data_IF_553183809518
#
_entry.id   IF_553183809518
#
_cell.length_a   1.000
_cell.length_b   1.000
_cell.length_c   1.000
_cell.angle_alpha   90.00
_cell.angle_beta   90.00
_cell.angle_gamma   90.00
#
_symmetry.space_group_name_H-M   'P 1'
#
loop_
_entity.id
_entity.type
_entity.pdbx_description
1 polymer ?
#
# COMPACT_ATOMS: atom_id res chain seq x y z
N UNK A 1 31.90 -27.88 -19.54
CA UNK A 1 29.95 -27.43 -19.16
C UNK A 1 30.51 -28.40 -17.82
N UNK A 2 29.99 -27.41 -16.60
CA UNK A 2 29.62 -28.53 -15.38
C UNK A 2 28.47 -28.74 -15.33
N UNK A 3 28.24 -30.19 -15.50
CA UNK A 3 26.39 -30.52 -15.60
C UNK A 3 25.80 -29.86 -14.45
N UNK A 4 25.11 -29.04 -14.01
CA UNK A 4 24.44 -28.29 -13.05
C UNK A 4 23.48 -29.51 -13.15
N UNK A 5 23.21 -30.06 -11.63
CA UNK A 5 22.30 -31.36 -11.63
C UNK A 5 20.51 -30.06 -12.04
N UNK A 6 19.91 -31.41 -12.79
CA UNK A 6 19.06 -30.52 -13.16
C UNK A 6 17.57 -30.92 -12.19
N UNK A 7 16.67 -29.93 -11.55
CA UNK A 7 15.18 -30.59 -11.37
C UNK A 7 14.49 -31.20 -11.99
N UNK A 8 14.57 -32.87 -12.38
CA UNK A 8 13.90 -33.66 -13.31
C UNK A 8 12.80 -34.21 -12.33
N UNK A 9 12.29 -33.54 -11.05
CA UNK A 9 11.29 -34.31 -10.57
C UNK A 9 10.81 -35.53 -10.13
N UNK A 10 12.14 -36.16 -9.83
CA UNK A 10 12.37 -37.40 -9.50
C UNK A 10 11.71 -37.64 -7.98
N UNK A 11 11.11 -38.74 -7.68
CA UNK A 11 10.49 -38.78 -6.37
C UNK A 11 10.92 -38.10 -4.83
N UNK A 12 12.74 -38.66 -5.40
CA UNK A 12 13.20 -37.86 -3.65
C UNK A 12 13.50 -36.33 -4.04
N UNK A 13 13.34 -35.76 -5.09
CA UNK A 13 13.69 -34.07 -5.35
C UNK A 13 12.14 -33.97 -4.96
N UNK A 14 11.23 -34.03 -5.36
CA UNK A 14 9.30 -34.00 -4.95
C UNK A 14 9.14 -34.07 -3.27
N UNK A 15 9.51 -35.10 -3.08
CA UNK A 15 9.81 -35.45 -1.46
C UNK A 15 10.59 -34.18 -0.68
N UNK A 16 11.47 -33.95 -1.31
CA UNK A 16 12.33 -33.28 0.03
C UNK A 16 12.05 -31.53 -0.49
N UNK A 17 11.32 -31.19 -1.66
CA UNK A 17 10.55 -29.73 -2.08
C UNK A 17 9.43 -29.49 -0.54
N UNK A 18 8.45 -31.01 -0.90
CA UNK A 18 7.43 -30.84 -0.06
C UNK A 18 8.07 -30.45 1.59
N UNK A 19 8.78 -31.11 1.98
CA UNK A 19 9.25 -31.13 3.17
C UNK A 19 9.75 -30.00 3.40
N UNK A 20 10.56 -29.26 2.84
CA UNK A 20 11.08 -27.87 2.74
C UNK A 20 10.88 -26.53 2.41
N UNK A 21 10.77 -26.75 0.83
CA UNK A 21 10.46 -25.12 0.10
C UNK A 21 9.18 -24.98 0.02
N UNK A 22 8.29 -25.99 0.08
CA UNK A 22 7.26 -26.18 0.05
C UNK A 22 6.11 -26.80 1.57
N UNK A 23 7.05 -27.00 2.67
CA UNK A 23 6.13 -27.28 3.58
C UNK A 23 4.80 -26.68 4.35
N UNK A 24 4.72 -25.07 3.86
CA UNK A 24 3.17 -24.70 4.26
C UNK A 24 2.56 -25.05 3.40
N UNK A 25 2.55 -25.59 1.91
CA UNK A 25 1.52 -26.12 1.24
C UNK A 25 0.51 -27.36 1.26
N UNK A 26 -0.80 -27.22 1.08
CA UNK A 26 -1.48 -28.67 0.73
C UNK A 26 -1.36 -29.32 -0.48
N UNK A 27 -1.93 -30.27 -0.20
CA UNK A 27 -1.73 -31.40 -1.22
C UNK A 27 -1.80 -30.65 -2.51
N UNK A 28 -3.08 -29.97 -2.83
CA UNK A 28 -3.31 -29.29 -4.18
C UNK A 28 -2.45 -28.27 -5.00
N UNK A 29 -2.53 -27.21 -3.53
CA UNK A 29 -1.19 -25.92 -3.74
C UNK A 29 0.33 -26.68 -3.99
N UNK A 30 0.82 -27.94 -3.24
CA UNK A 30 1.62 -28.24 -3.85
C UNK A 30 2.12 -28.98 -4.90
N UNK A 31 0.85 -29.20 -5.48
CA UNK A 31 1.02 -30.04 -6.94
C UNK A 31 0.49 -29.00 -8.09
N UNK A 32 -0.02 -28.05 -7.55
CA UNK A 32 0.04 -26.93 -8.68
C UNK A 32 1.08 -26.15 -8.48
N UNK A 33 2.23 -25.75 -7.48
CA UNK A 33 3.21 -25.58 -7.16
C UNK A 33 4.37 -26.40 -8.58
N UNK A 34 4.06 -27.29 -8.22
CA UNK A 34 5.15 -27.98 -9.20
C UNK A 34 4.74 -28.31 -10.49
N UNK A 35 3.49 -27.97 -11.11
CA UNK A 35 3.36 -27.92 -12.07
C UNK A 35 3.44 -26.92 -12.92
N UNK A 36 3.77 -25.78 -11.96
CA UNK A 36 3.55 -24.27 -12.79
C UNK A 36 5.40 -24.23 -12.62
N UNK A 37 6.54 -25.40 -11.86
CA UNK A 37 7.75 -24.98 -11.49
C UNK A 37 8.09 -25.85 -12.98
N UNK A 38 7.55 -26.37 -13.49
CA UNK A 38 8.19 -27.69 -14.71
C UNK A 38 7.72 -26.87 -16.04
N UNK A 39 6.55 -26.66 -15.88
CA UNK A 39 5.51 -25.82 -16.77
C UNK A 39 6.44 -24.19 -17.41
N UNK A 40 6.93 -23.93 -16.64
CA UNK A 40 8.17 -23.00 -16.96
C UNK A 40 9.71 -23.04 -16.92
N UNK A 41 10.01 -24.02 -16.67
CA UNK A 41 11.07 -24.40 -16.32
C UNK A 41 12.21 -24.04 -15.27
N UNK A 42 11.37 -23.49 -14.10
CA UNK A 42 12.27 -22.82 -13.00
C UNK A 42 12.66 -23.93 -11.81
N UNK A 43 13.51 -23.95 -11.39
CA UNK A 43 13.89 -24.37 -10.09
C UNK A 43 13.68 -23.98 -9.12
N UNK A 44 13.10 -25.16 -8.29
CA UNK A 44 12.89 -24.51 -7.08
C UNK A 44 13.98 -24.68 -5.80
N UNK A 45 14.94 -25.46 -6.21
CA UNK A 45 15.92 -25.95 -5.02
C UNK A 45 17.39 -24.26 -5.47
N UNK A 46 17.37 -24.04 -6.74
CA UNK A 46 17.63 -22.75 -7.04
C UNK A 46 17.26 -21.40 -6.81
N UNK A 47 15.99 -21.86 -5.89
CA UNK A 47 15.44 -20.67 -5.06
C UNK A 47 14.62 -19.86 -7.16
N UNK A 48 14.47 -20.03 -7.72
CA UNK A 48 13.86 -19.46 -9.20
C UNK A 48 12.69 -19.64 -8.98
N UNK A 49 11.84 -20.24 -8.40
CA UNK A 49 10.23 -20.01 -7.84
C UNK A 49 9.94 -20.66 -6.52
N UNK A 50 9.05 -19.89 -5.70
CA UNK A 50 8.63 -20.29 -4.30
C UNK A 50 7.43 -20.17 -4.36
N UNK A 51 6.63 -20.84 -3.51
CA UNK A 51 4.96 -20.85 -2.86
C UNK A 51 5.12 -20.02 -1.70
N UNK A 52 4.22 -19.27 -1.85
CA UNK A 52 3.98 -18.50 -0.18
C UNK A 52 2.15 -18.67 -0.17
N UNK A 53 2.19 -19.37 0.65
CA UNK A 53 0.93 -19.57 1.71
C UNK A 53 0.68 -18.38 2.60
N UNK A 54 -0.90 -17.70 2.66
CA UNK A 54 -1.48 -16.54 3.19
C UNK A 54 -2.62 -16.99 4.09
N UNK A 55 -2.61 -17.11 5.34
CA UNK A 55 -3.68 -17.35 6.33
C UNK A 55 -3.73 -18.81 6.88
N UNK A 56 -2.13 -19.11 6.59
CA UNK A 56 -2.17 -20.63 6.69
C UNK A 56 -3.32 -21.70 7.71
N UNK A 57 -3.47 -20.84 8.78
CA UNK A 57 -4.58 -21.34 10.01
C UNK A 57 -5.97 -20.92 9.13
N UNK A 58 -6.41 -20.35 8.69
CA UNK A 58 -8.06 -19.64 8.15
C UNK A 58 -8.41 -20.61 7.18
N UNK A 59 -8.58 -21.51 7.13
CA UNK A 59 -9.13 -22.27 5.57
C UNK A 59 -9.66 -21.28 4.84
N UNK A 60 -10.61 -20.17 5.26
CA UNK A 60 -11.72 -19.57 4.14
C UNK A 60 -10.71 -18.40 3.67
N UNK A 61 -9.78 -18.15 4.27
CA UNK A 61 -8.68 -16.68 3.64
C UNK A 61 -7.45 -17.59 3.34
N UNK A 62 -7.49 -18.89 3.59
CA UNK A 62 -6.00 -19.54 3.34
C UNK A 62 -6.16 -19.26 1.29
N UNK A 63 -4.92 -19.14 1.56
CA UNK A 63 -4.15 -19.00 -0.22
C UNK A 63 -3.05 -18.97 -0.91
N UNK A 64 -2.53 -19.35 -1.86
CA UNK A 64 -1.50 -19.53 -1.87
C UNK A 64 -0.80 -18.94 -3.30
N UNK A 65 0.13 -17.75 -3.24
CA UNK A 65 0.14 -17.23 -4.54
C UNK A 65 2.17 -18.38 -4.69
N UNK A 66 2.18 -18.30 -6.04
CA UNK A 66 3.90 -18.70 -6.39
C UNK A 66 4.34 -17.19 -7.32
N UNK A 67 5.39 -17.39 -6.35
CA UNK A 67 6.36 -16.28 -6.82
C UNK A 67 7.49 -16.78 -7.79
N UNK A 68 7.94 -15.44 -8.54
CA UNK A 68 9.43 -16.01 -8.69
C UNK A 68 10.42 -15.27 -8.87
N UNK A 69 11.37 -15.41 -8.01
CA UNK A 69 12.69 -14.77 -7.87
C UNK A 69 12.86 -13.60 -9.35
N UNK A 70 14.08 -12.89 -8.77
CA UNK A 70 14.77 -12.20 -10.17
C UNK A 70 15.61 -13.48 -10.85
N UNK A 71 15.79 -14.14 -10.51
CA UNK A 71 16.79 -15.15 -10.98
C UNK A 71 15.59 -16.07 -11.94
N UNK A 72 14.62 -17.02 -11.16
CA UNK A 72 13.44 -17.17 -12.02
C UNK A 72 13.65 -16.24 -13.49
N UNK A 73 13.27 -14.87 -13.43
CA UNK A 73 13.18 -13.97 -14.26
C UNK A 73 14.26 -13.45 -15.58
N UNK A 74 15.33 -13.88 -14.78
CA UNK A 74 16.64 -13.87 -15.61
C UNK A 74 16.54 -15.20 -16.51
N UNK A 75 16.24 -16.49 -15.93
CA UNK A 75 16.38 -17.66 -16.76
C UNK A 75 15.32 -18.02 -17.28
N UNK A 76 14.58 -17.09 -17.36
CA UNK A 76 13.10 -17.44 -18.22
C UNK A 76 13.59 -16.24 -19.75
N UNK A 77 14.36 -15.19 -19.11
CA UNK A 77 14.66 -14.29 -20.39
C UNK A 77 15.66 -14.56 -20.94
N UNK A 78 16.66 -15.68 -20.18
CA UNK A 78 17.88 -15.75 -21.30
C UNK A 78 17.55 -16.91 -22.08
N UNK A 79 16.31 -17.78 -22.17
CA UNK A 79 15.86 -18.67 -23.04
C UNK A 79 14.97 -18.04 -23.90
N UNK A 80 14.79 -17.48 -24.00
CA UNK A 80 13.95 -16.88 -25.61
C UNK A 80 14.96 -16.34 -25.93
N UNK A 81 16.07 -16.46 -26.17
CA UNK A 81 17.00 -16.05 -27.13
C UNK A 81 17.02 -15.00 -27.91
N UNK A 82 16.39 -14.09 -27.75
CA UNK A 82 16.42 -12.36 -27.97
C UNK A 82 16.30 -11.65 -27.51
N UNK A 83 16.68 -11.74 -25.89
CA UNK A 83 17.11 -11.25 -24.72
C UNK A 83 17.69 -10.66 -24.67
N UNK A 84 18.49 -9.28 -24.15
CA UNK A 84 19.55 -8.87 -23.72
C UNK A 84 19.39 -8.05 -22.26
N UNK A 85 20.02 -8.21 -21.25
CA UNK A 85 19.83 -7.66 -20.26
C UNK A 85 19.82 -6.05 -20.12
N UNK A 86 19.86 -5.34 -19.21
CA UNK A 86 20.10 -3.83 -18.72
C UNK A 86 20.96 -3.32 -18.83
N UNK A 87 22.58 -2.61 -19.64
CA UNK A 87 23.59 -2.20 -19.82
C UNK A 87 23.56 -1.14 -18.86
N UNK A 88 22.87 -0.35 -18.17
CA UNK A 88 22.62 1.01 -17.18
C UNK A 88 21.84 0.72 -16.42
N UNK A 89 21.95 1.51 -15.26
CA UNK A 89 21.10 1.41 -14.39
C UNK A 89 20.42 1.75 -14.25
N UNK A 90 18.94 1.46 -13.22
CA UNK A 90 18.14 2.26 -13.36
C UNK A 90 17.72 3.35 -13.65
N UNK A 91 16.81 4.12 -14.26
CA UNK A 91 16.73 5.71 -14.16
C UNK A 91 15.53 5.60 -12.77
N UNK A 92 15.68 7.15 -12.51
CA UNK A 92 14.68 7.19 -11.22
C UNK A 92 14.16 8.87 -11.41
N UNK A 93 12.96 9.33 -11.36
CA UNK A 93 12.33 10.26 -10.82
C UNK A 93 11.95 10.25 -9.65
N UNK A 94 12.70 11.32 -8.98
CA UNK A 94 12.55 11.94 -7.71
C UNK A 94 12.29 13.56 -7.40
N UNK A 95 11.12 13.36 -6.61
CA UNK A 95 10.38 14.91 -6.25
C UNK A 95 10.69 14.94 -4.48
N UNK A 96 11.57 15.74 -4.00
CA UNK A 96 11.74 16.19 -2.87
C UNK A 96 10.69 16.24 -1.70
N UNK A 97 9.69 16.96 -2.46
CA UNK A 97 8.61 17.61 -1.93
C UNK A 97 7.82 16.35 -1.28
N UNK A 98 7.94 14.96 -1.77
CA UNK A 98 7.15 13.93 -1.87
C UNK A 98 7.77 12.95 -0.76
N UNK A 99 8.72 13.42 0.03
CA UNK A 99 9.70 12.52 1.18
C UNK A 99 8.68 12.62 2.25
N UNK A 100 8.12 11.60 2.60
CA UNK A 100 7.40 11.42 3.60
C UNK A 100 7.14 9.72 4.93
N UNK A 101 6.75 9.68 5.38
CA UNK A 101 6.74 8.68 6.24
C UNK A 101 6.29 7.17 5.40
N UNK A 102 5.74 7.61 4.08
CA UNK A 102 5.38 6.36 3.30
C UNK A 102 6.10 5.98 1.87
N UNK A 103 6.69 7.81 1.73
CA UNK A 103 7.80 7.43 0.68
C UNK A 103 9.07 8.08 0.84
N UNK A 104 9.84 7.33 1.69
CA UNK A 104 11.62 8.20 2.40
C UNK A 104 12.51 8.99 1.69
N UNK A 105 12.27 8.72 0.21
CA UNK A 105 13.11 8.95 -0.79
C UNK A 105 12.58 9.75 -1.56
N UNK A 106 11.12 10.31 -1.62
CA UNK A 106 10.53 10.88 -2.64
C UNK A 106 10.66 10.21 -4.11
N UNK A 107 10.47 9.11 -4.34
CA UNK A 107 10.64 8.59 -5.71
C UNK A 107 9.03 8.60 -6.01
N UNK A 108 9.39 9.10 -7.36
CA UNK A 108 8.02 9.17 -8.41
C UNK A 108 8.08 8.30 -8.55
N UNK A 109 9.17 7.27 -9.62
CA UNK A 109 9.08 6.48 -10.57
C UNK A 109 10.70 6.27 -10.46
N UNK A 110 10.66 5.08 -11.04
CA UNK A 110 11.83 4.17 -11.81
C UNK A 110 11.56 3.59 -13.04
N UNK A 111 12.68 3.54 -14.17
CA UNK A 111 11.80 3.11 -15.38
C UNK A 111 13.55 1.99 -15.80
N UNK A 112 13.21 1.09 -15.87
CA UNK A 112 14.20 -0.03 -16.53
C UNK A 112 14.01 -0.02 -17.98
N UNK A 113 15.11 -0.41 -18.42
CA UNK A 113 15.60 -0.70 -20.17
C UNK A 113 15.59 -1.82 -20.26
N UNK A 114 15.33 -2.80 -21.37
CA UNK A 114 15.95 -4.26 -21.16
C UNK A 114 15.45 -4.03 -23.00
N UNK A 115 16.59 -5.29 -23.65
CA UNK A 115 16.53 -5.41 -25.19
C UNK A 115 15.86 -6.77 -25.73
N UNK A 116 15.00 -6.12 -26.94
CA UNK A 116 14.62 -7.18 -27.43
C UNK A 116 14.71 -7.41 -28.83
N UNK A 117 15.77 -8.26 -29.24
CA UNK A 117 16.22 -8.70 -30.97
C UNK A 117 14.64 -8.73 -31.45
N UNK A 118 14.54 -8.16 -32.76
CA UNK A 118 13.44 -8.87 -33.82
C UNK A 118 13.57 -10.24 -34.60
N UNK A 119 13.02 -10.86 -34.56
CA UNK A 119 13.46 -12.11 -35.02
C UNK A 119 13.84 -11.74 -36.64
N UNK A 120 12.94 -10.97 -37.61
CA UNK A 120 13.11 -10.43 -38.76
C UNK A 120 14.38 -10.16 -38.76
N UNK A 121 14.08 -9.08 -38.58
CA UNK A 121 15.59 -7.85 -39.15
C UNK A 121 17.07 -8.07 -37.97
N UNK A 122 16.94 -8.70 -37.22
CA UNK A 122 17.98 -9.30 -35.68
C UNK A 122 18.76 -7.87 -35.66
N UNK A 123 17.72 -6.92 -36.06
CA UNK A 123 17.74 -5.25 -34.78
C UNK A 123 17.18 -5.85 -33.35
N UNK A 124 18.08 -4.68 -32.40
CA UNK A 124 17.76 -4.40 -31.05
C UNK A 124 17.29 -3.33 -30.70
N UNK A 125 15.88 -3.56 -30.26
CA UNK A 125 14.68 -2.30 -29.41
C UNK A 125 14.73 -2.32 -28.06
N UNK A 126 15.18 -1.23 -27.10
CA UNK A 126 14.85 -0.88 -26.39
C UNK A 126 13.10 -1.35 -25.98
N UNK A 127 13.18 -2.02 -24.86
CA UNK A 127 11.88 -2.14 -23.99
C UNK A 127 12.12 -1.67 -22.31
N UNK A 128 11.08 -0.44 -22.52
CA UNK A 128 10.78 -0.05 -21.26
C UNK A 128 10.01 -0.34 -20.45
N UNK A 129 10.32 -0.94 -18.88
CA UNK A 129 9.49 -1.06 -17.95
C UNK A 129 9.55 0.26 -16.82
N UNK A 130 8.48 0.86 -16.49
CA UNK A 130 8.13 1.48 -15.40
C UNK A 130 7.17 1.22 -14.33
N UNK A 131 7.56 1.21 -13.24
CA UNK A 131 7.65 1.56 -11.65
C UNK A 131 6.99 2.61 -11.01
N UNK A 132 5.96 2.92 -10.65
CA UNK A 132 5.37 4.01 -9.87
C UNK A 132 5.44 3.98 -8.65
N UNK A 133 5.53 4.32 -7.73
CA UNK A 133 5.88 4.67 -6.42
C UNK A 133 5.07 4.31 -5.90
N UNK A 134 3.84 5.07 -5.64
CA UNK A 134 2.52 5.00 -5.37
C UNK A 134 1.36 4.06 -5.72
N UNK A 135 2.18 3.00 -6.58
CA UNK A 135 1.15 1.90 -7.20
C UNK A 135 1.89 0.57 -6.03
N UNK A 136 3.45 0.79 -5.75
CA UNK A 136 4.07 -0.88 -5.97
C UNK A 136 4.51 -0.77 -4.57
N UNK A 137 4.99 0.64 -3.41
CA UNK A 137 5.30 0.81 -2.36
C UNK A 137 4.64 0.27 -1.20
N UNK A 138 4.17 -0.97 -0.81
CA UNK A 138 3.47 -1.90 0.22
C UNK A 138 3.32 -0.70 1.89
N UNK A 139 2.23 -0.30 1.39
CA UNK A 139 2.02 0.74 2.40
C UNK A 139 1.34 0.40 3.69
N UNK A 140 1.19 -0.17 5.10
CA UNK A 140 0.97 -0.38 6.17
C UNK A 140 0.35 0.58 6.77
N UNK A 141 -1.14 0.77 7.87
CA UNK A 141 -1.45 1.29 8.73
C UNK A 141 -0.60 0.53 10.36
N UNK A 142 -0.04 1.92 10.85
CA UNK A 142 0.29 1.38 12.02
C UNK A 142 -0.14 2.50 13.40
N UNK A 143 -0.36 1.95 14.39
CA UNK A 143 -0.42 2.99 15.77
C UNK A 143 0.74 3.99 16.01
N UNK A 144 0.79 4.96 15.83
CA UNK A 144 2.00 5.82 16.93
C UNK A 144 2.69 5.38 17.82
N UNK A 145 1.70 4.66 18.64
CA UNK A 145 2.41 4.44 20.04
C UNK A 145 2.63 2.43 20.14
N UNK A 146 2.25 2.17 19.06
CA UNK A 146 2.41 0.57 18.99
C UNK A 146 1.38 0.11 19.54
N UNK A 147 1.23 -1.35 19.75
CA UNK A 147 -0.09 -2.27 19.95
C UNK A 147 0.44 -2.51 21.80
N UNK A 148 -0.87 -2.35 22.00
CA UNK A 148 -1.12 -2.90 23.69
C UNK A 148 -1.89 -4.39 23.41
N UNK A 149 -1.09 -5.59 24.17
CA UNK A 149 -1.86 -6.81 24.51
C UNK A 149 -2.52 -6.57 25.82
N UNK A 150 -3.98 -6.15 25.76
CA UNK A 150 -4.75 -5.71 26.78
C UNK A 150 -5.51 -7.20 26.71
N UNK A 151 -5.60 -7.58 28.56
CA UNK A 151 -6.24 -9.03 29.09
C UNK A 151 -8.48 -8.67 28.50
N UNK A 152 -8.83 -9.54 27.58
CA UNK A 152 -10.23 -9.68 27.58
C UNK A 152 -10.85 -10.20 29.19
N UNK A 153 -9.95 -10.49 29.97
CA UNK A 153 -11.27 -10.97 30.70
C UNK A 153 -11.58 -11.98 30.22
N UNK A 154 -11.38 -13.05 29.39
CA UNK A 154 -11.73 -14.11 28.47
C UNK A 154 -10.70 -15.30 28.84
N UNK A 155 -10.72 -16.52 29.25
CA UNK A 155 -9.95 -17.54 29.21
C UNK A 155 -9.81 -18.12 28.59
N UNK A 156 -9.09 -19.19 27.74
CA UNK A 156 -9.15 -19.85 26.71
C UNK A 156 -9.25 -21.62 27.54
N UNK A 157 -10.70 -22.30 27.54
CA UNK A 157 -11.22 -23.64 27.69
C UNK A 157 -10.05 -24.60 28.03
N UNK A 158 -9.17 -24.09 26.96
CA UNK A 158 -7.97 -25.66 26.96
C UNK A 158 -6.69 -25.12 27.75
N UNK A 159 -6.64 -24.27 28.08
CA UNK A 159 -5.20 -24.03 28.67
C UNK A 159 -5.49 -22.53 30.18
N UNK A 160 -6.61 -22.26 30.57
CA UNK A 160 -6.88 -21.56 31.24
C UNK A 160 -6.27 -19.81 31.07
N UNK A 161 -5.34 -19.74 30.24
CA UNK A 161 -4.61 -18.67 29.86
C UNK A 161 -5.44 -17.59 30.02
N UNK A 162 -5.24 -16.14 30.23
CA UNK A 162 -6.22 -15.26 29.65
C UNK A 162 -6.03 -14.56 28.02
N UNK A 163 -7.21 -14.48 27.61
CA UNK A 163 -7.17 -14.12 26.25
C UNK A 163 -6.81 -12.83 26.37
N UNK A 164 -5.51 -12.16 25.57
CA UNK A 164 -5.31 -10.86 24.77
C UNK A 164 -5.72 -10.50 23.85
N UNK A 165 -6.48 -9.15 24.06
CA UNK A 165 -6.88 -8.56 22.42
C UNK A 165 -5.63 -7.67 22.18
N UNK A 166 -5.09 -7.30 21.25
CA UNK A 166 -4.08 -6.39 20.54
C UNK A 166 -4.94 -5.17 20.12
N UNK A 167 -4.69 -4.63 20.85
CA UNK A 167 -5.56 -3.01 20.89
C UNK A 167 -4.39 -1.58 20.25
N UNK A 168 -4.68 -1.28 19.29
CA UNK A 168 -3.81 -0.19 18.97
C UNK A 168 -3.57 1.00 19.70
N UNK A 169 -2.61 1.91 20.39
CA UNK A 169 -2.21 3.41 21.02
C UNK A 169 -2.17 4.17 20.05
N UNK A 170 -2.78 5.18 20.46
CA UNK A 170 -2.98 6.34 19.68
C UNK A 170 -3.20 6.27 18.36
N UNK A 171 -2.85 7.51 17.28
CA UNK A 171 -3.75 7.32 16.02
C UNK A 171 -2.75 6.81 15.38
N UNK A 172 -4.08 6.61 14.08
CA UNK A 172 -3.28 5.35 13.42
C UNK A 172 -2.54 6.49 12.37
N UNK A 173 -1.37 5.52 11.79
CA UNK A 173 -0.52 6.67 10.62
C UNK A 173 0.02 5.31 9.54
N UNK A 174 -0.68 5.92 8.20
CA UNK A 174 0.36 5.75 7.20
C UNK A 174 2.05 5.48 7.12
N UNK A 175 2.53 4.09 7.15
CA UNK A 175 3.95 3.96 6.93
C UNK A 175 4.02 3.21 5.80
N UNK A 176 5.66 3.57 5.22
CA UNK A 176 5.75 2.10 4.39
C UNK A 176 6.02 0.64 5.32
N UNK A 177 6.00 -0.11 4.53
CA UNK A 177 6.22 -1.38 5.84
C UNK A 177 7.63 -1.77 5.46
N UNK A 178 7.73 -1.92 6.91
CA UNK A 178 9.29 -1.89 7.42
C UNK A 178 9.14 -3.79 7.30
N UNK A 179 8.50 -4.60 7.19
CA UNK A 179 8.48 -5.68 7.44
C UNK A 179 9.54 -6.67 6.13
N UNK A 180 9.60 -5.60 4.87
CA UNK A 180 10.50 -6.30 4.13
C UNK A 180 12.12 -5.86 3.26
N UNK A 181 12.09 -5.68 2.27
CA UNK A 181 13.45 -5.16 2.14
C UNK A 181 12.58 -3.64 1.56
N UNK A 182 11.27 -3.39 1.34
CA UNK A 182 10.69 -1.61 0.32
C UNK A 182 11.60 -0.90 1.61
N UNK A 183 11.35 -1.29 3.05
CA UNK A 183 11.97 -0.12 3.73
C UNK A 183 13.62 0.46 4.17
N UNK A 184 14.03 -0.77 3.51
CA UNK A 184 15.81 -1.13 3.64
C UNK A 184 16.44 -0.49 2.61
N UNK A 185 15.69 -1.34 1.47
CA UNK A 185 16.11 -0.49 -0.06
C UNK A 185 15.78 -0.34 -1.00
N UNK A 186 14.64 0.91 -0.96
CA UNK A 186 13.43 1.13 -1.30
C UNK A 186 13.84 1.54 -3.16
N UNK A 187 14.83 2.03 -3.65
CA UNK A 187 15.64 1.91 -4.93
C UNK A 187 15.57 0.82 -5.44
N UNK A 188 15.84 0.05 -4.71
CA UNK A 188 16.47 -1.72 -5.47
C UNK A 188 14.69 -2.33 -5.60
N UNK A 189 14.02 -1.84 -4.38
CA UNK A 189 12.89 -2.78 -4.78
C UNK A 189 11.97 -2.07 -6.10
N UNK A 190 11.62 -1.16 -5.96
CA UNK A 190 11.12 -0.44 -7.06
C UNK A 190 11.47 -0.06 -8.38
N UNK A 191 12.75 -0.47 -8.76
CA UNK A 191 13.42 -1.16 -9.70
C UNK A 191 13.60 -2.36 -10.21
N UNK A 192 13.12 -3.19 -9.46
CA UNK A 192 12.93 -4.49 -9.56
C UNK A 192 11.42 -4.91 -10.46
N UNK A 193 10.66 -4.06 -9.84
CA UNK A 193 9.12 -3.75 -10.58
C UNK A 193 9.49 -3.53 -11.48
N UNK A 194 9.74 -2.14 -11.92
CA UNK A 194 10.53 -2.08 -13.87
C UNK A 194 10.93 -2.86 -14.10
N UNK A 195 11.72 -3.86 -13.86
CA UNK A 195 12.61 -4.50 -14.67
C UNK A 195 11.91 -5.82 -14.98
N UNK A 196 10.61 -6.47 -13.68
CA UNK A 196 9.51 -7.23 -14.07
C UNK A 196 8.50 -6.75 -14.99
N UNK A 197 8.44 -5.14 -14.85
CA UNK A 197 7.42 -4.80 -16.03
C UNK A 197 7.86 -4.26 -17.63
N UNK A 198 8.91 -4.27 -17.43
CA UNK A 198 9.83 -4.22 -18.87
C UNK A 198 9.99 -6.09 -19.31
N UNK A 199 9.94 -7.08 -18.90
CA UNK A 199 10.17 -8.08 -18.89
C UNK A 199 8.37 -8.68 -19.37
N UNK A 200 7.51 -8.53 -18.89
CA UNK A 200 6.04 -8.56 -19.61
C UNK A 200 6.03 -7.98 -20.97
N UNK A 201 6.09 -6.61 -20.82
CA UNK A 201 6.14 -5.99 -22.04
C UNK A 201 6.60 -6.89 -23.26
N UNK A 202 7.90 -7.28 -23.03
CA UNK A 202 8.80 -7.43 -24.20
C UNK A 202 8.88 -8.87 -24.14
N UNK A 203 8.18 -9.87 -23.42
CA UNK A 203 7.98 -11.19 -23.15
C UNK A 203 6.32 -11.87 -22.67
N UNK A 204 5.39 -11.06 -23.37
CA UNK A 204 4.17 -11.50 -22.79
C UNK A 204 3.93 -12.71 -21.93
N UNK A 205 3.71 -13.90 -23.05
CA UNK A 205 3.75 -15.35 -22.75
C UNK A 205 4.34 -15.71 -22.00
N UNK A 206 5.22 -15.50 -21.45
CA UNK A 206 6.79 -16.09 -20.82
C UNK A 206 6.05 -15.40 -19.71
N UNK A 207 6.11 -14.77 -19.50
CA UNK A 207 5.99 -13.94 -17.75
C UNK A 207 4.25 -13.98 -17.67
N UNK A 208 3.15 -14.36 -18.37
CA UNK A 208 1.64 -14.18 -18.32
C UNK A 208 1.56 -15.66 -16.67
N UNK A 209 1.08 -14.78 -15.64
CA UNK A 209 0.64 -15.36 -14.58
C UNK A 209 1.84 -15.82 -13.58
N UNK A 210 2.86 -15.05 -13.46
CA UNK A 210 3.90 -14.90 -12.86
C UNK A 210 4.15 -13.53 -12.08
N UNK A 211 4.22 -13.42 -11.14
CA UNK A 211 4.37 -12.30 -9.91
C UNK A 211 5.88 -12.56 -9.28
N UNK A 212 6.51 -10.90 -9.40
CA UNK A 212 7.94 -11.26 -8.78
C UNK A 212 8.00 -10.84 -7.09
N UNK A 213 9.10 -11.32 -6.71
CA UNK A 213 8.67 -11.01 -4.97
C UNK A 213 8.77 -9.24 -4.57
N UNK A 214 9.01 -8.75 -5.53
CA UNK A 214 8.58 -7.18 -5.11
C UNK A 214 7.68 -6.75 -5.01
N UNK A 215 6.50 -8.17 -5.91
CA UNK A 215 4.53 -6.88 -6.03
C UNK A 215 4.37 -8.41 -5.23
N UNK A 216 4.86 -8.65 -4.03
CA UNK A 216 4.28 -9.66 -3.43
C UNK A 216 2.81 -8.54 -2.04
N UNK A 217 3.11 -7.64 -1.74
CA UNK A 217 1.86 -6.93 -1.51
C UNK A 217 0.46 -6.84 -2.26
N UNK A 218 0.94 -6.55 -3.95
CA UNK A 218 -0.17 -6.29 -4.56
C UNK A 218 -0.99 -7.98 -4.92
N UNK A 219 0.63 -9.37 -4.77
CA UNK A 219 -0.54 -10.60 -5.36
C UNK A 219 -1.09 -10.74 -4.09
N UNK A 220 -0.93 -10.13 -2.60
CA UNK A 220 -1.91 -10.57 -1.55
C UNK A 220 -3.39 -9.55 -2.34
N UNK A 221 -3.24 -8.45 -3.10
CA UNK A 221 -4.55 -8.11 -3.15
C UNK A 221 -4.68 -8.10 -4.45
N UNK A 222 -4.79 -8.65 -5.64
CA UNK A 222 -4.93 -8.76 -6.96
C UNK A 222 -5.73 -10.33 -6.77
N UNK A 223 -5.40 -11.30 -6.01
CA UNK A 223 -6.26 -12.30 -5.96
C UNK A 223 -7.04 -12.46 -4.78
N UNK A 224 -7.24 -11.27 -4.12
CA UNK A 224 -8.25 -11.46 -3.01
C UNK A 224 -9.53 -11.68 -3.96
N UNK A 225 -11.11 -12.53 -3.37
CA UNK A 225 -12.06 -12.17 -4.17
C UNK A 225 -12.87 -10.65 -4.23
N UNK A 226 -13.46 -10.76 -5.46
CA UNK A 226 -14.02 -9.79 -5.33
C UNK A 226 -14.53 -8.82 -4.17
N UNK A 227 -15.24 -10.04 -3.36
CA UNK A 227 -15.91 -9.51 -2.08
C UNK A 227 -15.16 -9.00 -1.48
N UNK A 228 -14.00 -9.52 -0.83
CA UNK A 228 -12.80 -9.00 -0.26
C UNK A 228 -11.97 -7.62 -0.93
N UNK A 229 -11.83 -7.58 -1.90
CA UNK A 229 -11.41 -5.94 -2.49
C UNK A 229 -12.29 -5.37 -2.07
N UNK A 230 -13.54 -5.93 -2.59
CA UNK A 230 -14.91 -4.59 -1.98
C UNK A 230 -14.85 -4.38 -0.39
N UNK A 231 -14.71 -5.36 0.48
CA UNK A 231 -14.68 -5.04 2.08
C UNK A 231 -13.41 -4.01 2.48
N UNK A 232 -12.48 -4.52 1.88
CA UNK A 232 -10.76 -3.71 2.05
C UNK A 232 -10.79 -2.57 1.51
N UNK A 233 -11.68 -2.36 0.34
CA UNK A 233 -11.56 -0.90 -0.01
C UNK A 233 -13.06 -0.38 0.29
N UNK A 234 -14.14 -1.14 0.44
CA UNK A 234 -14.98 -0.53 2.30
C UNK A 234 -14.11 -0.21 3.44
N UNK A 235 -13.69 -0.94 3.67
CA UNK A 235 -12.48 -0.78 4.62
C UNK A 235 -11.40 0.47 4.89
N UNK A 236 -10.94 0.56 4.04
CA UNK A 236 -9.92 1.62 3.85
C UNK A 236 -10.77 2.97 3.16
N UNK A 237 -11.82 2.65 2.45
CA UNK A 237 -12.77 4.08 2.16
C UNK A 237 -13.81 4.53 3.55
N UNK A 238 -13.70 3.48 4.43
CA UNK A 238 -14.06 3.63 6.30
C UNK A 238 -12.51 4.60 6.44
N UNK A 239 -11.71 4.15 6.33
CA UNK A 239 -10.40 4.59 6.56
C UNK A 239 -9.96 5.70 6.53
N UNK A 240 -9.88 5.99 4.92
CA UNK A 240 -9.87 8.12 3.71
C UNK A 240 -11.23 8.68 4.58
N UNK A 241 -12.54 7.74 4.92
CA UNK A 241 -13.49 9.09 5.78
C UNK A 241 -13.50 9.39 6.89
N UNK A 242 -12.45 8.24 7.49
CA UNK A 242 -11.84 8.41 8.95
C UNK A 242 -10.74 9.64 9.20
N UNK A 243 -9.64 9.04 8.36
CA UNK A 243 -8.39 9.64 7.94
C UNK A 243 -8.30 11.31 7.45
N UNK A 244 -9.05 11.89 7.84
CA UNK A 244 -9.25 13.60 8.08
C UNK A 244 -7.80 13.99 8.19
N UNK A 245 -6.73 13.74 7.67
CA UNK A 245 -5.47 13.98 7.94
C UNK A 245 -4.91 15.65 7.72
N UNK A 246 -6.15 15.92 6.30
CA UNK A 246 -6.13 17.29 6.10
C UNK A 246 -7.58 17.84 5.97
N UNK A 247 -8.10 17.38 7.26
CA UNK A 247 -9.82 18.63 7.35
C UNK A 247 -9.91 18.60 8.88
N UNK A 248 -10.59 19.58 9.05
CA UNK A 248 -11.21 20.27 9.88
C UNK A 248 -12.63 19.78 10.38
N UNK A 249 -12.43 18.84 11.43
CA UNK A 249 -14.01 18.49 11.85
C UNK A 249 -14.76 19.23 12.49
N UNK A 250 -15.96 19.93 11.73
CA UNK A 250 -16.56 21.35 12.45
C UNK A 250 -18.25 20.88 12.25
N UNK A 251 -18.96 21.48 13.28
CA UNK A 251 -20.46 21.63 12.96
C UNK A 251 -20.88 22.39 12.57
N UNK A 252 -22.25 22.59 11.12
CA UNK A 252 -22.23 23.88 11.29
C UNK A 252 -23.58 24.39 11.83
N UNK A 253 -24.52 23.59 12.50
CA UNK A 253 -25.39 23.62 13.80
C UNK A 253 -26.75 23.57 13.42
N UNK A 254 -26.45 22.23 11.62
CA UNK A 254 -27.85 21.91 11.36
C UNK A 254 -27.56 20.53 12.21
N UNK A 255 -28.53 20.54 13.14
CA UNK A 255 -28.48 19.29 13.99
C UNK A 255 -27.39 18.97 14.64
N UNK A 256 -26.20 19.56 14.87
CA UNK A 256 -24.95 18.94 15.37
C UNK A 256 -23.99 17.99 14.48
N UNK A 257 -24.82 18.24 13.66
CA UNK A 257 -24.18 16.89 12.82
C UNK A 257 -22.73 17.61 12.60
N UNK A 258 -21.08 16.86 12.71
CA UNK A 258 -20.04 16.92 12.75
C UNK A 258 -19.66 16.79 10.92
N UNK A 259 -19.03 17.61 10.32
CA UNK A 259 -18.92 17.29 9.04
C UNK A 259 -17.00 17.12 9.26
N UNK A 260 -16.18 16.56 8.44
CA UNK A 260 -15.32 16.64 8.08
C UNK A 260 -15.01 17.91 6.37
N UNK A 261 -14.16 19.09 6.87
CA UNK A 261 -13.81 19.74 5.78
C UNK A 261 -12.31 20.00 5.26
N UNK A 262 -11.85 19.87 4.66
CA UNK A 262 -10.51 19.56 3.85
C UNK A 262 -9.75 21.12 4.19
N UNK A 263 -8.99 21.15 4.91
CA UNK A 263 -8.36 22.49 5.57
C UNK A 263 -7.54 23.78 4.51
N UNK A 264 -7.59 23.05 2.94
CA UNK A 264 -7.75 24.08 1.81
C UNK A 264 -9.28 24.69 1.86
N UNK A 265 -10.22 23.79 2.25
CA UNK A 265 -11.67 24.91 1.81
C UNK A 265 -12.16 25.29 3.10
N UNK A 266 -11.50 25.49 4.36
CA UNK A 266 -12.43 25.42 5.87
C UNK A 266 -12.14 26.99 5.51
N UNK A 267 -11.45 27.99 4.78
CA UNK A 267 -12.08 29.23 5.19
C UNK A 267 -12.74 29.67 4.44
N UNK A 268 -13.21 29.18 3.20
CA UNK A 268 -13.98 29.81 2.18
C UNK A 268 -15.39 29.67 2.72
N UNK A 269 -15.58 28.10 3.31
CA UNK A 269 -16.83 27.47 3.97
C UNK A 269 -17.00 28.92 5.36
N UNK A 270 -16.23 28.63 6.00
CA UNK A 270 -16.18 29.52 7.27
C UNK A 270 -17.18 30.80 6.89
N UNK A 271 -16.20 31.99 6.22
CA UNK A 271 -16.32 32.93 5.91
C UNK A 271 -17.91 33.19 5.14
N UNK A 272 -18.38 31.82 4.51
CA UNK A 272 -19.67 31.64 3.76
C UNK A 272 -20.45 31.94 5.03
N UNK A 273 -20.25 31.14 5.68
CA UNK A 273 -21.29 30.50 6.97
C UNK A 273 -21.27 32.11 7.56
N UNK A 274 -20.46 32.88 8.26
CA UNK A 274 -20.42 34.24 8.79
C UNK A 274 -21.11 34.81 8.13
N UNK A 275 -20.55 35.02 7.10
CA UNK A 275 -21.38 36.11 5.99
C UNK A 275 -22.82 35.64 5.67
N UNK A 276 -23.46 34.78 5.44
CA UNK A 276 -25.02 34.49 5.26
C UNK A 276 -25.65 34.18 6.59
N UNK A 277 -25.07 33.91 7.73
CA UNK A 277 -25.83 33.45 8.97
C UNK A 277 -25.75 35.00 9.88
N UNK A 278 -27.32 34.84 10.49
CA UNK A 278 -27.13 35.75 11.88
C UNK A 278 -26.29 35.66 12.88
N UNK A 279 -25.68 37.00 13.89
CA UNK A 279 -24.81 37.16 14.14
C UNK A 279 -24.84 36.04 15.88
N UNK A 280 -26.03 36.38 16.04
CA UNK A 280 -26.29 34.80 17.44
C UNK A 280 -25.86 33.52 16.73
N UNK A 281 -26.56 33.04 15.28
CA UNK A 281 -25.87 31.52 15.57
C UNK A 281 -24.26 31.39 14.77
N UNK A 282 -24.04 32.62 14.27
CA UNK A 282 -22.56 32.84 14.62
C UNK A 282 -21.70 32.27 15.96
N UNK A 283 -22.24 33.20 16.71
CA UNK A 283 -21.70 32.87 18.03
C UNK A 283 -21.71 31.90 18.59
N UNK A 284 -22.83 31.20 18.76
CA UNK A 284 -23.02 29.88 19.16
C UNK A 284 -22.25 28.38 18.40
N UNK A 285 -22.09 28.59 16.82
CA UNK A 285 -21.41 28.07 15.94
C UNK A 285 -19.72 28.56 16.44
N UNK A 286 -19.03 29.35 16.92
CA UNK A 286 -17.69 29.72 16.65
C UNK A 286 -17.55 29.20 18.76
N UNK A 287 -18.85 29.46 19.45
CA UNK A 287 -18.46 28.66 20.90
C UNK A 287 -18.59 26.81 20.67
N UNK A 288 -19.10 26.31 20.12
CA UNK A 288 -19.52 25.45 19.49
C UNK A 288 -18.25 24.28 18.43
N UNK A 289 -17.65 24.87 17.79
CA UNK A 289 -16.21 24.47 17.04
C UNK A 289 -14.97 25.60 17.39
N UNK A 290 -14.78 25.62 19.28
CA UNK A 290 -13.84 26.34 19.44
C UNK A 290 -12.36 25.73 19.05
N UNK A 291 -12.15 24.25 19.65
CA UNK A 291 -11.54 23.31 19.12
C UNK A 291 -11.12 23.14 17.58
N UNK A 292 -11.88 23.07 16.74
CA UNK A 292 -11.47 22.80 15.37
C UNK A 292 -11.22 24.46 14.95
N UNK A 293 -11.44 25.97 15.11
CA UNK A 293 -10.92 26.75 14.72
C UNK A 293 -9.68 26.51 15.38
N UNK A 294 -9.61 26.09 16.66
CA UNK A 294 -7.41 26.57 17.52
C UNK A 294 -7.03 25.56 16.40
N UNK A 295 -7.12 24.25 16.31
CA UNK A 295 -6.64 23.13 15.31
C UNK A 295 -6.33 23.56 14.02
N UNK A 296 -7.09 24.51 13.47
CA UNK A 296 -7.54 25.43 11.95
C UNK A 296 -6.66 26.29 11.64
N UNK A 297 -6.25 27.39 12.94
CA UNK A 297 -5.73 28.41 13.51
C UNK A 297 -4.13 27.67 13.23
N UNK A 298 -3.54 26.55 14.28
CA UNK A 298 -2.51 25.82 14.24
C UNK A 298 -2.17 25.12 12.48
N UNK A 299 -3.04 25.05 11.40
CA UNK A 299 -2.82 24.31 10.60
C UNK A 299 -2.48 24.85 9.29
N UNK A 300 -3.15 26.71 9.27
CA UNK A 300 -3.45 27.44 8.30
C UNK A 300 -3.31 28.79 9.50
N UNK A 301 -2.27 29.36 9.57
CA UNK A 301 -2.51 30.47 10.21
C UNK A 301 -2.81 31.60 9.57
N UNK A 302 -2.09 31.61 8.08
CA UNK A 302 -2.99 32.96 7.21
C UNK A 302 -4.23 33.09 6.93
N UNK A 303 -4.90 32.37 6.41
CA UNK A 303 -6.41 31.90 6.39
C UNK A 303 -7.15 32.00 7.70
N UNK A 304 -6.51 31.53 8.32
CA UNK A 304 -7.31 31.31 10.16
C UNK A 304 -7.32 32.96 10.87
N UNK A 305 -6.50 33.98 10.14
CA UNK A 305 -6.70 35.27 10.76
C UNK A 305 -7.68 36.02 9.87
N UNK A 306 -7.92 35.46 8.67
CA UNK A 306 -9.50 35.93 8.06
C UNK A 306 -10.69 35.49 8.71
N UNK A 307 -10.74 34.21 8.64
CA UNK A 307 -11.85 33.83 9.47
C UNK A 307 -12.03 34.62 10.75
N UNK A 308 -11.00 34.65 11.66
CA UNK A 308 -11.08 35.51 12.82
C UNK A 308 -11.66 36.54 13.16
N UNK A 309 -10.91 37.60 11.74
CA UNK A 309 -11.27 39.34 11.75
C UNK A 309 -12.77 38.99 10.97
N UNK A 310 -13.37 38.12 10.24
CA UNK A 310 -14.72 37.99 10.26
C UNK A 310 -15.67 37.54 11.08
N UNK A 311 -15.55 36.55 11.89
CA UNK A 311 -16.07 36.61 13.21
C UNK A 311 -16.39 37.87 14.05
N UNK A 312 -15.30 38.17 14.56
CA UNK A 312 -14.90 39.69 15.59
C UNK A 312 -15.78 40.91 14.60
N UNK A 313 -15.56 40.89 13.51
CA UNK A 313 -16.50 42.14 12.97
C UNK A 313 -18.13 41.68 13.02
N UNK A 314 -18.42 40.62 12.53
CA UNK A 314 -20.03 40.23 12.79
C UNK A 314 -20.53 40.08 14.17
N UNK A 315 -19.80 39.23 15.17
CA UNK A 315 -20.30 39.34 16.72
C UNK A 315 -19.90 41.18 17.22
N UNK A 316 -18.80 41.57 17.07
CA UNK A 316 -18.83 42.70 17.31
C UNK A 316 -20.11 43.99 16.88
N UNK A 317 -20.66 43.54 15.82
CA UNK A 317 -21.50 44.50 15.36
C UNK A 317 -22.32 44.88 15.97
N UNK A 318 -22.67 44.21 17.22
CA UNK A 318 -24.03 44.72 17.74
C UNK A 318 -24.69 45.73 18.15
N UNK A 319 -25.90 46.03 17.64
CA UNK A 319 -26.56 47.17 17.93
C UNK A 319 -26.53 46.86 19.70
N UNK A 320 -26.56 48.23 20.21
CA UNK A 320 -26.80 48.17 21.68
C UNK A 320 -28.47 47.83 21.82
N UNK A 321 -29.08 46.71 22.08
CA UNK A 321 -30.50 46.82 22.75
C UNK A 321 -30.45 47.85 23.94
N UNK A 322 -31.02 48.83 24.21
CA UNK A 322 -31.09 49.88 25.42
C UNK A 322 -32.57 49.06 25.89
N UNK A 323 -32.41 48.68 27.12
CA UNK A 323 -33.72 48.79 28.19
C UNK A 323 -34.59 49.62 27.84
N UNK A 324 -35.62 48.67 28.07
CA UNK A 324 -37.61 49.12 28.70
C UNK A 324 -37.56 47.92 28.94
#
# INVERSE_FOLDING_TARGET
MNAITRFDMTPKQIALIKDTIAKDCNRDEFDLFCEVAKAKGLDPFLGQIIPMVFSKTDAEKRKMTIIITRDGQRVIAQRCGDYRAASKPPTYEIDKDLVSPTNPLGIVSATVYLWKQDPKTSEWHEIAGQAYWDEFAPIKQMPTGGYEYVDTGEVWADSGKPKKKKVAKGDIVLKLDDSGNWCRQPRIMISKCAEMQALRAGWPEEYTGLYGEEEMDRAKIIDLSATEIVEQEREEHRLRAVGAKDAITVTWGDNWTLENVPVGKFADRALEFINSEPADKVTKWSDANREPLREFWARSPADALEVKKALEAKIGSRPSTKAA
#
